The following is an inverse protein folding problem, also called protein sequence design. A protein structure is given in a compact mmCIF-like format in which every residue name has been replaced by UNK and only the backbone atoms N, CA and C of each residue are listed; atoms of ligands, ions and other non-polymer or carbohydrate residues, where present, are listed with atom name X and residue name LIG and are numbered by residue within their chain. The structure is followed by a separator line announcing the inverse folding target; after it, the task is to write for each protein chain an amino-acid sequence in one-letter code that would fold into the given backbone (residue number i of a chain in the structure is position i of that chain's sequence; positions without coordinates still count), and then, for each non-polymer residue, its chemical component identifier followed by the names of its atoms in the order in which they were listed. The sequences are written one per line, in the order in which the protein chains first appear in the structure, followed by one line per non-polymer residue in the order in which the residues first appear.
data_IF_553032366670
#
_entry.id   IF_553032366670
#
_cell.length_a   1.000
_cell.length_b   1.000
_cell.length_c   1.000
_cell.angle_alpha   90.00
_cell.angle_beta   90.00
_cell.angle_gamma   90.00
#
_symmetry.space_group_name_H-M   'P 1'
#
loop_
_entity.id
_entity.type
_entity.pdbx_description
1 polymer ?
#
# COMPACT_ATOMS: atom_id res chain seq x y z
N UNK A 1 -26.87 -21.71 11.10
CA UNK A 1 -25.76 -21.33 11.76
C UNK A 1 -24.82 -21.84 11.17
N UNK A 2 -24.80 -23.54 10.55
CA UNK A 2 -23.92 -23.97 10.17
C UNK A 2 -23.08 -23.52 8.73
N UNK A 3 -24.02 -23.21 7.80
CA UNK A 3 -23.97 -22.84 6.39
C UNK A 3 -23.08 -21.48 6.60
N UNK A 4 -23.50 -20.65 7.62
CA UNK A 4 -22.40 -19.28 7.88
C UNK A 4 -21.42 -19.43 8.09
N UNK A 5 -21.36 -20.41 9.10
CA UNK A 5 -20.16 -20.30 9.72
C UNK A 5 -19.03 -21.31 8.62
N UNK A 6 -19.42 -21.96 7.62
CA UNK A 6 -18.87 -22.66 5.80
C UNK A 6 -18.82 -21.53 5.36
N UNK A 7 -18.84 -20.25 5.24
CA UNK A 7 -19.14 -19.07 3.74
C UNK A 7 -17.75 -18.57 4.49
N UNK A 8 -17.74 -18.40 6.34
CA UNK A 8 -16.77 -17.33 6.96
C UNK A 8 -15.32 -17.82 6.79
N UNK A 9 -15.21 -19.38 6.97
CA UNK A 9 -14.18 -20.28 6.94
C UNK A 9 -13.75 -20.22 5.58
N UNK A 10 -14.36 -20.29 4.56
CA UNK A 10 -13.64 -20.32 3.08
C UNK A 10 -13.34 -19.17 2.79
N UNK A 11 -13.90 -18.08 3.24
CA UNK A 11 -13.45 -16.69 2.81
C UNK A 11 -12.27 -16.41 3.39
N UNK A 12 -11.72 -17.03 5.15
CA UNK A 12 -10.50 -16.93 5.84
C UNK A 12 -9.42 -17.70 5.06
N UNK A 13 -10.02 -18.80 4.29
CA UNK A 13 -8.98 -19.47 3.66
C UNK A 13 -8.45 -18.70 1.97
N UNK A 14 -9.31 -18.37 1.16
CA UNK A 14 -9.43 -17.51 -0.10
C UNK A 14 -8.20 -16.08 0.61
N UNK A 15 -8.45 -15.59 1.37
CA UNK A 15 -7.94 -14.35 2.21
C UNK A 15 -6.00 -15.08 2.73
N UNK A 16 -6.40 -15.84 3.05
CA UNK A 16 -4.68 -16.31 3.49
C UNK A 16 -3.96 -16.76 2.10
N UNK A 17 -4.65 -17.93 1.52
CA UNK A 17 -3.89 -17.90 0.26
C UNK A 17 -3.66 -17.12 -0.52
N UNK A 18 -4.26 -15.79 -0.81
CA UNK A 18 -3.88 -14.33 -1.72
C UNK A 18 -2.77 -14.03 -0.53
N UNK A 19 -2.57 -13.96 0.80
CA UNK A 19 -2.22 -13.39 1.70
C UNK A 19 -0.68 -13.72 1.39
N UNK A 20 -0.62 -15.34 1.17
CA UNK A 20 0.90 -16.14 0.78
C UNK A 20 1.25 -16.20 -0.50
N UNK A 21 0.11 -15.83 -1.35
CA UNK A 21 1.03 -15.63 -2.63
C UNK A 21 1.54 -14.05 -3.09
N UNK A 22 0.96 -13.28 -2.08
CA UNK A 22 1.00 -11.59 -2.29
C UNK A 22 2.48 -11.45 -1.71
N UNK A 23 2.79 -12.79 0.05
CA UNK A 23 4.06 -12.42 0.39
C UNK A 23 5.54 -12.85 -0.51
N UNK A 24 5.34 -14.14 -1.47
CA UNK A 24 6.12 -14.78 -2.28
C UNK A 24 6.35 -13.14 -3.48
N UNK A 25 5.59 -13.21 -3.94
CA UNK A 25 5.61 -11.93 -4.60
C UNK A 25 6.36 -10.80 -4.47
N UNK A 26 6.29 -10.46 -2.98
CA UNK A 26 6.71 -9.11 -2.33
C UNK A 26 7.97 -9.86 -1.85
N UNK A 27 8.34 -10.61 -1.31
CA UNK A 27 9.39 -11.20 -0.87
C UNK A 27 10.66 -11.44 -1.92
N UNK A 28 10.12 -12.11 -2.73
CA UNK A 28 11.17 -12.09 -4.39
C UNK A 28 11.37 -10.55 -4.57
N UNK A 29 10.73 -9.54 -4.81
CA UNK A 29 10.66 -8.31 -5.41
C UNK A 29 11.62 -7.82 -4.66
N UNK A 30 11.41 -7.83 -3.40
CA UNK A 30 12.59 -7.35 -2.18
C UNK A 30 13.48 -8.41 -2.43
N UNK A 31 14.13 -8.88 -2.26
CA UNK A 31 15.32 -10.19 -2.27
C UNK A 31 16.11 -9.81 -3.62
N UNK A 32 15.20 -9.78 -4.77
CA UNK A 32 15.82 -9.45 -5.86
C UNK A 32 16.62 -7.78 -6.11
N UNK A 33 16.06 -6.72 -5.14
CA UNK A 33 16.16 -5.65 -4.81
C UNK A 33 17.20 -5.64 -4.18
N UNK A 34 17.55 -6.45 -2.73
CA UNK A 34 18.73 -6.43 -2.27
C UNK A 34 19.92 -7.07 -3.14
N UNK A 35 19.85 -8.40 -3.91
CA UNK A 35 20.84 -9.33 -4.08
C UNK A 35 21.10 -8.68 -5.29
N UNK A 36 20.64 -8.05 -6.04
CA UNK A 36 20.83 -8.59 -7.58
C UNK A 36 21.31 -6.56 -8.19
N UNK A 37 21.33 -5.72 -7.25
CA UNK A 37 21.29 -4.28 -7.25
C UNK A 37 20.44 -3.82 -8.20
N UNK A 38 18.97 -3.90 -7.80
CA UNK A 38 18.32 -3.19 -9.24
C UNK A 38 18.28 -1.88 -9.17
N UNK A 39 18.28 -1.35 -10.21
CA UNK A 39 18.79 0.35 -10.19
C UNK A 39 17.06 1.13 -10.07
N UNK A 40 17.08 1.18 -8.54
CA UNK A 40 16.30 2.11 -7.86
C UNK A 40 16.76 3.45 -8.22
N UNK A 41 16.23 3.81 -9.39
CA UNK A 41 16.34 4.99 -9.38
C UNK A 41 15.66 5.89 -8.53
N UNK A 42 16.20 7.01 -8.25
CA UNK A 42 15.90 8.10 -7.37
C UNK A 42 14.16 8.17 -7.46
N UNK A 43 13.41 8.14 -8.75
CA UNK A 43 12.21 8.54 -8.91
C UNK A 43 11.23 7.25 -8.91
N UNK A 44 11.98 6.04 -8.33
CA UNK A 44 10.67 4.90 -7.70
C UNK A 44 11.29 4.73 -6.11
N UNK A 45 12.28 5.30 -5.41
CA UNK A 45 12.43 4.95 -4.39
C UNK A 45 11.45 4.80 -3.25
N UNK A 46 10.33 6.07 -3.46
CA UNK A 46 9.40 6.04 -2.65
C UNK A 46 8.05 4.82 -3.11
N UNK A 47 8.10 4.39 -4.31
CA UNK A 47 7.56 3.23 -4.88
C UNK A 47 7.98 1.82 -3.92
N UNK A 48 9.62 1.69 -3.58
CA UNK A 48 10.18 0.79 -2.66
C UNK A 48 9.71 1.23 -1.43
N UNK A 49 9.60 2.34 -1.12
CA UNK A 49 9.39 2.23 1.01
C UNK A 49 7.93 2.18 1.16
N UNK A 50 6.88 2.71 -0.25
CA UNK A 50 5.72 2.00 -0.63
C UNK A 50 5.57 0.17 -0.04
N UNK A 51 6.09 -0.71 -0.94
CA UNK A 51 6.15 -2.07 -1.50
C UNK A 51 6.70 -3.04 -0.12
N UNK A 52 7.80 -2.00 0.87
CA UNK A 52 8.19 -3.00 2.38
C UNK A 52 6.99 -2.02 3.28
N UNK A 53 6.48 -1.51 3.22
CA UNK A 53 4.99 -1.18 4.11
C UNK A 53 3.99 -2.03 3.68
N UNK A 54 3.86 -2.30 2.49
CA UNK A 54 2.55 -3.21 1.69
C UNK A 54 3.02 -4.88 2.11
N UNK A 55 4.26 -5.06 1.92
CA UNK A 55 5.04 -6.28 2.54
C UNK A 55 4.72 -6.24 4.28
N UNK A 56 5.12 -5.60 5.00
CA UNK A 56 4.79 -5.27 6.70
C UNK A 56 3.18 -6.15 6.99
N UNK A 57 2.37 -4.52 6.19
CA UNK A 57 0.82 -5.11 5.84
C UNK A 57 0.38 -6.92 5.81
N UNK A 58 0.61 -7.53 4.76
CA UNK A 58 0.74 -8.77 4.20
C UNK A 58 1.30 -9.88 5.04
N UNK A 59 2.32 -9.61 5.85
CA UNK A 59 2.79 -10.63 7.34
C UNK A 59 1.30 -10.27 8.09
N UNK A 60 1.47 -9.04 8.88
CA UNK A 60 0.55 -9.27 9.90
C UNK A 60 -1.04 -9.41 9.27
N UNK A 61 -1.04 -9.47 8.23
CA UNK A 61 -2.72 -10.00 7.72
C UNK A 61 -2.48 -11.68 7.69
N UNK A 62 -1.71 -12.07 6.95
CA UNK A 62 -1.59 -13.81 6.87
C UNK A 62 -1.55 -14.26 8.47
N UNK A 63 -0.80 -13.74 9.96
CA UNK A 63 -0.60 -13.89 10.97
C UNK A 63 -2.23 -13.98 11.55
N UNK A 64 -3.23 -12.81 11.12
CA UNK A 64 -4.75 -12.53 11.81
C UNK A 64 -5.46 -13.61 11.20
N UNK A 65 -5.35 -13.88 9.71
CA UNK A 65 -6.16 -15.05 9.01
C UNK A 65 -5.70 -16.31 9.42
N UNK A 66 -4.31 -16.36 9.84
CA UNK A 66 -3.99 -17.83 10.51
C UNK A 66 -4.62 -17.94 11.96
N UNK A 67 -4.61 -16.97 12.80
CA UNK A 67 -5.22 -16.67 14.13
C UNK A 67 -6.54 -16.72 13.88
N UNK A 68 -7.71 -16.26 12.77
CA UNK A 68 -9.06 -16.35 12.49
C UNK A 68 -9.54 -17.89 12.42
N UNK A 69 -8.78 -18.16 11.28
CA UNK A 69 -9.15 -19.65 11.02
C UNK A 69 -9.00 -20.77 12.13
N UNK A 70 -7.31 -20.60 13.07
CA UNK A 70 -7.67 -21.77 14.31
C UNK A 70 -8.50 -21.47 15.27
N UNK A 71 -9.36 -20.36 15.75
CA UNK A 71 -10.75 -20.20 16.51
C UNK A 71 -11.26 -20.32 15.76
N UNK A 72 -12.04 -20.40 14.66
CA UNK A 72 -13.33 -21.10 14.22
C UNK A 72 -13.15 -22.84 13.91
N UNK A 73 -11.82 -23.19 14.15
CA UNK A 73 -11.79 -24.34 14.12
C UNK A 73 -12.35 -25.09 15.99
N UNK A 74 -11.81 -24.12 16.28
CA UNK A 74 -12.08 -24.23 18.07
C UNK A 74 -10.84 -24.77 18.34
N UNK A 75 -9.85 -24.90 17.81
CA UNK A 75 -8.69 -25.23 18.22
C UNK A 75 -8.03 -25.04 19.54
N UNK A 76 -7.66 -23.62 19.60
CA UNK A 76 -7.55 -22.52 21.24
C UNK A 76 -8.38 -21.21 20.46
N UNK A 77 -8.38 -20.64 22.24
CA UNK A 77 -9.04 -19.58 21.92
C UNK A 77 -8.45 -18.20 21.76
N UNK A 78 -7.98 -18.34 20.47
CA UNK A 78 -7.15 -16.52 19.90
C UNK A 78 -7.65 -15.28 20.15
N UNK A 79 -8.52 -14.97 20.78
CA UNK A 79 -9.54 -13.67 20.82
C UNK A 79 -7.79 -12.26 20.92
N UNK A 80 -7.40 -12.53 21.94
CA UNK A 80 -5.91 -11.77 22.00
C UNK A 80 -4.95 -11.45 20.68
N UNK A 81 -5.12 -12.69 20.10
CA UNK A 81 -4.13 -12.69 19.28
C UNK A 81 -5.00 -11.91 17.96
N UNK A 82 -5.97 -12.37 17.65
CA UNK A 82 -6.89 -11.93 16.81
C UNK A 82 -7.10 -10.52 17.10
N UNK A 83 -7.63 -10.12 18.07
CA UNK A 83 -7.48 -8.80 18.43
C UNK A 83 -6.36 -7.75 17.96
N UNK A 84 -4.69 -8.05 18.34
CA UNK A 84 -3.37 -7.43 18.63
C UNK A 84 -3.09 -8.17 17.21
N UNK A 85 -2.78 -8.54 16.17
CA UNK A 85 -2.58 -8.87 14.62
C UNK A 85 -3.62 -7.82 14.15
N UNK A 86 -5.49 -7.73 14.28
CA UNK A 86 -5.91 -7.03 13.45
C UNK A 86 -5.76 -5.33 14.04
N UNK A 87 -5.01 -5.39 15.35
CA UNK A 87 -4.96 -3.61 15.49
C UNK A 87 -3.69 -3.08 14.43
N UNK A 88 -2.90 -4.07 15.00
CA UNK A 88 -1.35 -3.77 13.67
C UNK A 88 -1.91 -3.85 12.48
N UNK A 89 -2.65 -4.34 11.77
CA UNK A 89 -2.99 -4.48 10.55
C UNK A 89 -3.99 -3.62 9.96
N UNK A 90 -4.67 -3.61 10.91
CA UNK A 90 -5.53 -2.06 10.82
C UNK A 90 -4.64 0.04 10.93
N UNK A 91 -3.64 -0.74 11.68
CA UNK A 91 -3.26 0.49 12.10
C UNK A 91 -1.61 1.00 10.93
N UNK A 92 -1.69 -0.35 10.53
CA UNK A 92 -0.47 -0.47 9.12
C UNK A 92 -1.35 0.26 7.58
N UNK A 93 -2.48 -0.15 7.97
CA UNK A 93 -3.55 0.46 6.98
C UNK A 93 -3.71 2.09 6.33
N UNK A 94 -3.65 2.47 8.14
CA UNK A 94 -3.46 3.98 8.14
C UNK A 94 -2.34 4.94 7.43
N UNK A 95 -0.95 3.73 8.15
CA UNK A 95 0.38 4.36 7.48
C UNK A 95 0.49 3.87 6.12
N UNK A 96 -0.52 3.02 5.89
CA UNK A 96 -0.17 3.12 3.87
C UNK A 96 -0.68 3.93 2.76
N UNK A 97 -1.66 4.24 4.01
CA UNK A 97 -2.80 5.31 2.84
C UNK A 97 -2.00 6.69 2.74
N UNK A 98 -1.12 6.77 3.85
CA UNK A 98 -0.52 8.19 3.96
C UNK A 98 0.69 8.08 3.02
N UNK A 99 0.93 6.88 2.95
CA UNK A 99 2.11 6.41 2.10
C UNK A 99 2.08 6.33 0.49
N UNK A 100 0.79 6.39 0.09
CA UNK A 100 0.18 6.45 -1.01
C UNK A 100 0.06 8.01 -1.54
N UNK A 101 -0.58 8.95 -0.35
CA UNK A 101 -0.32 10.49 -0.51
C UNK A 101 1.09 10.48 -1.15
N UNK A 102 1.78 10.47 -0.23
CA UNK A 102 3.00 10.82 -0.50
C UNK A 102 4.00 9.99 -1.78
N UNK A 103 3.80 8.93 -2.03
CA UNK A 103 3.93 8.80 -3.34
C UNK A 103 3.30 9.67 -4.48
N UNK A 104 2.56 10.46 -4.55
CA UNK A 104 1.99 11.07 -5.39
C UNK A 104 2.53 12.54 -5.14
N UNK A 105 2.75 12.76 -4.09
CA UNK A 105 3.46 14.18 -3.95
C UNK A 105 5.00 14.51 -4.39
N UNK A 106 5.60 13.23 -3.84
CA UNK A 106 6.66 12.60 -4.48
C UNK A 106 7.20 12.82 -6.07
N UNK A 107 5.88 12.63 -7.18
CA UNK A 107 5.65 12.55 -8.38
C UNK A 107 6.03 13.82 -8.58
N UNK A 108 4.90 15.06 -8.18
CA UNK A 108 4.56 16.48 -8.08
C UNK A 108 5.99 16.91 -7.70
N UNK A 109 6.81 16.77 -6.77
CA UNK A 109 8.12 17.29 -7.03
C UNK A 109 8.97 17.15 -8.26
N UNK A 110 8.74 15.90 -8.03
CA UNK A 110 9.68 15.53 -9.51
C UNK A 110 9.64 15.58 -10.84
N UNK A 111 8.23 16.38 -10.66
CA UNK A 111 7.63 17.28 -12.20
C UNK A 111 7.87 18.62 -11.58
N UNK A 112 7.50 19.21 -10.78
CA UNK A 112 7.78 20.89 -10.78
C UNK A 112 8.81 21.43 -10.74
N UNK A 113 10.18 20.40 -10.27
CA UNK A 113 11.41 21.24 -9.74
C UNK A 113 12.42 19.95 -9.89
N UNK A 114 12.43 19.50 -11.15
CA UNK A 114 13.52 18.47 -11.47
C UNK A 114 14.93 18.52 -10.59
N UNK A 115 15.88 19.37 -10.74
CA UNK A 115 16.65 19.64 -10.11
C UNK A 115 16.63 19.09 -8.57
N UNK A 116 15.79 20.11 -8.46
CA UNK A 116 15.90 20.38 -6.89
C UNK A 116 15.33 19.30 -6.21
N UNK A 117 14.95 18.53 -6.84
CA UNK A 117 13.99 17.55 -6.31
C UNK A 117 14.80 16.58 -6.21
N UNK A 118 15.95 16.03 -7.53
CA UNK A 118 17.73 15.01 -7.32
C UNK A 118 18.18 15.47 -6.40
N UNK A 119 18.31 17.04 -6.04
CA UNK A 119 19.66 17.34 -4.38
C UNK A 119 18.70 17.11 -3.23
N UNK A 120 17.52 17.91 -3.16
CA UNK A 120 17.02 17.72 -1.99
C UNK A 120 15.66 16.88 -1.70
N UNK A 121 14.56 17.03 -2.35
CA UNK A 121 13.09 17.00 -1.90
C UNK A 121 13.43 15.35 -2.08
N UNK A 122 13.41 14.56 -2.78
CA UNK A 122 13.61 13.50 -2.15
C UNK A 122 14.07 12.48 -1.52
N UNK A 123 15.21 13.05 -0.51
CA UNK A 123 15.42 12.61 0.82
C UNK A 123 14.50 13.16 1.87
N UNK A 124 14.09 14.39 1.56
CA UNK A 124 13.02 14.47 2.43
C UNK A 124 11.85 14.63 2.84
N UNK A 125 10.80 14.08 1.40
CA UNK A 125 9.48 12.92 0.98
C UNK A 125 9.57 12.13 1.72
N UNK A 126 11.04 11.22 1.49
CA UNK A 126 10.65 10.08 1.76
C UNK A 126 11.09 9.88 3.40
N UNK A 127 12.11 10.96 4.28
CA UNK A 127 12.22 10.94 5.65
C UNK A 127 10.73 11.12 6.09
N UNK A 128 9.85 12.09 5.27
CA UNK A 128 8.82 12.49 6.06
C UNK A 128 7.89 11.61 6.09
N UNK A 129 7.70 10.27 4.93
CA UNK A 129 6.51 9.97 4.98
C UNK A 129 7.40 8.48 5.45
N UNK A 130 7.91 8.31 5.73
CA UNK A 130 8.51 6.96 7.32
C UNK A 130 8.02 7.87 8.40
N UNK A 131 8.55 9.35 8.65
CA UNK A 131 8.52 9.51 10.26
C UNK A 131 6.85 9.78 10.62
N UNK A 132 6.32 10.49 9.85
CA UNK A 132 4.57 10.90 9.51
C UNK A 132 3.95 9.23 9.24
N UNK A 133 4.33 7.81 8.66
CA UNK A 133 3.82 6.81 8.87
C UNK A 133 3.91 6.08 10.04
N UNK A 134 5.20 6.23 11.00
CA UNK A 134 5.09 5.60 11.61
C UNK A 134 4.37 6.66 12.78
N UNK A 135 4.12 7.61 13.09
CA UNK A 135 3.32 8.72 14.27
C UNK A 135 1.87 7.73 13.71
N UNK A 136 1.53 8.34 12.62
CA UNK A 136 0.10 7.66 12.26
C UNK A 136 -0.02 6.20 12.81
N UNK A 137 0.70 4.99 12.77
CA UNK A 137 0.76 3.79 12.75
C UNK A 137 0.26 3.92 14.26
N UNK A 138 1.47 4.62 15.48
CA UNK A 138 1.44 4.13 16.35
C UNK A 138 0.18 5.01 17.05
N UNK A 139 0.09 6.15 16.65
CA UNK A 139 -1.57 6.80 16.93
C UNK A 139 -2.47 6.14 16.90
N UNK A 140 -2.72 5.31 15.25
CA UNK A 140 -3.70 4.43 15.21
C UNK A 140 -4.15 3.21 16.06
N UNK A 141 -2.27 2.94 16.67
CA UNK A 141 -2.48 1.40 17.32
C UNK A 141 -3.15 1.51 19.05
N UNK A 142 -2.28 2.74 19.36
CA UNK A 142 -3.08 3.58 20.94
C UNK A 142 -4.15 3.72 20.67
N UNK A 143 -5.25 4.53 19.97
CA UNK A 143 -6.32 4.98 19.75
C UNK A 143 -7.06 2.90 19.74
N UNK A 144 -6.84 2.71 19.01
CA UNK A 144 -7.40 1.15 19.03
C UNK A 144 -7.09 0.40 20.59
N UNK A 145 -6.02 0.28 20.94
CA UNK A 145 -5.62 -0.21 22.58
C UNK A 145 -6.39 0.47 23.59
N UNK A 146 -7.21 1.93 23.62
CA UNK A 146 -7.21 2.34 24.64
C UNK A 146 -8.89 2.12 24.52
N UNK A 147 -9.38 2.31 23.36
CA UNK A 147 -10.66 2.13 23.02
C UNK A 147 -11.36 0.53 22.38
N UNK A 148 -10.63 -0.36 23.16
CA UNK A 148 -10.94 -1.81 23.04
C UNK A 148 -12.47 -1.58 23.60
N UNK A 149 -13.24 -2.15 23.28
CA UNK A 149 -14.37 -2.65 23.96
C UNK A 149 -14.55 -4.09 24.19
N UNK A 150 -15.27 -4.48 25.39
CA UNK A 150 -16.00 -6.13 25.47
C UNK A 150 -15.88 -6.74 24.07
N UNK A 151 -16.04 -7.71 23.73
CA UNK A 151 -16.23 -8.49 22.30
C UNK A 151 -17.87 -8.51 22.00
N UNK A 152 -18.27 -7.70 21.14
CA UNK A 152 -19.27 -7.67 20.43
C UNK A 152 -20.00 -9.11 20.21
N UNK A 153 -20.34 -10.05 20.39
CA UNK A 153 -21.04 -11.42 20.37
C UNK A 153 -20.24 -12.45 19.91
N UNK A 154 -20.07 -13.90 19.72
CA UNK A 154 -19.55 -14.96 19.67
C UNK A 154 -18.64 -14.86 18.66
N UNK A 155 -18.48 -13.93 17.75
CA UNK A 155 -17.12 -13.95 16.81
C UNK A 155 -16.24 -12.81 16.97
N UNK A 156 -15.15 -13.84 17.23
CA UNK A 156 -13.91 -13.42 17.24
C UNK A 156 -13.01 -12.37 16.56
N UNK A 157 -14.05 -11.80 15.45
CA UNK A 157 -13.18 -10.73 14.61
C UNK A 157 -12.76 -9.64 15.02
N UNK A 158 -11.65 -8.91 15.27
CA UNK A 158 -10.88 -8.08 15.41
C UNK A 158 -12.34 -6.65 15.30
N UNK A 159 -12.95 -6.88 14.22
CA UNK A 159 -14.44 -5.53 14.34
C UNK A 159 -15.44 -5.77 15.68
N UNK A 160 -15.69 -6.68 16.20
CA UNK A 160 -16.10 -6.98 17.07
C UNK A 160 -15.66 -6.34 18.56
N UNK A 161 -14.46 -6.30 18.97
CA UNK A 161 -13.69 -5.66 19.27
C UNK A 161 -13.31 -4.23 19.56
N UNK A 162 -13.58 -3.52 18.47
CA UNK A 162 -13.06 -2.08 18.14
C UNK A 162 -14.24 -1.47 18.12
N UNK A 163 -14.48 0.19 18.64
CA UNK A 163 -15.85 1.13 18.82
C UNK A 163 -15.36 1.15 17.36
N UNK A 164 -17.03 1.07 16.70
CA UNK A 164 -17.67 1.33 15.47
C UNK A 164 -17.06 2.70 14.40
N UNK A 165 -17.46 3.66 15.64
CA UNK A 165 -17.20 5.48 14.97
C UNK A 165 -15.59 5.18 15.11
N UNK A 166 -14.55 4.89 15.63
CA UNK A 166 -13.55 5.57 15.37
C UNK A 166 -12.63 4.72 14.78
N UNK A 167 -13.29 3.06 13.89
CA UNK A 167 -12.72 2.48 13.19
C UNK A 167 -13.49 3.08 11.73
N UNK A 168 -14.63 3.24 11.50
CA UNK A 168 -15.45 4.74 10.16
C UNK A 168 -15.00 6.01 10.23
N UNK A 169 -13.67 6.66 11.48
CA UNK A 169 -13.12 7.43 11.64
C UNK A 169 -12.24 7.37 11.06
N UNK A 170 -11.38 6.13 11.19
CA UNK A 170 -10.26 5.89 10.63
C UNK A 170 -9.75 5.44 8.75
N UNK A 171 -11.18 5.10 8.35
CA UNK A 171 -11.69 4.56 7.22
C UNK A 171 -12.09 5.85 6.42
N UNK A 172 -12.56 6.97 6.79
CA UNK A 172 -12.77 8.27 6.57
C UNK A 172 -11.41 8.73 5.80
N UNK A 173 -10.65 9.04 6.96
CA UNK A 173 -8.97 9.08 6.54
C UNK A 173 -8.46 8.82 5.36
N UNK A 174 -8.44 7.28 5.90
CA UNK A 174 -7.60 7.24 4.78
C UNK A 174 -8.45 6.77 3.81
N UNK A 175 -9.67 6.97 2.96
CA UNK A 175 -10.42 7.54 2.05
C UNK A 175 -10.12 8.54 1.27
N UNK A 176 -10.46 10.30 2.40
CA UNK A 176 -9.23 11.01 2.08
C UNK A 176 -7.86 11.18 1.48
N UNK A 177 -7.03 10.42 2.14
CA UNK A 177 -5.68 10.52 1.70
C UNK A 177 -5.82 9.50 -0.03
N UNK A 178 -6.20 9.07 0.01
CA UNK A 178 -6.67 7.91 -1.37
C UNK A 178 -7.17 8.95 -2.38
N UNK A 179 -8.08 9.45 -1.95
CA UNK A 179 -8.92 11.00 -2.90
C UNK A 179 -7.76 12.15 -3.20
N UNK A 180 -6.96 12.45 -2.26
CA UNK A 180 -5.81 13.39 -2.35
C UNK A 180 -4.81 12.80 -3.45
N UNK A 181 -4.57 11.83 -3.12
CA UNK A 181 -3.37 11.27 -4.02
C UNK A 181 -4.17 10.86 -5.05
N UNK A 182 -5.11 10.65 -5.30
CA UNK A 182 -5.32 10.84 -7.13
C UNK A 182 -5.55 12.40 -7.53
N UNK A 183 -6.32 13.33 -6.63
CA UNK A 183 -6.26 14.57 -7.20
C UNK A 183 -4.49 14.63 -7.90
N UNK A 184 -3.64 14.85 -6.57
CA UNK A 184 -1.89 15.12 -7.25
C UNK A 184 -2.04 14.17 -8.50
N UNK A 185 -2.09 12.96 -8.69
CA UNK A 185 -1.62 12.03 -9.83
C UNK A 185 -2.18 12.72 -10.71
N UNK A 186 -3.73 12.91 -10.94
CA UNK A 186 -4.28 13.93 -11.85
C UNK A 186 -3.40 15.24 -12.53
N UNK A 187 -3.24 16.38 -11.21
CA UNK A 187 -2.26 17.38 -11.78
C UNK A 187 -1.05 16.89 -12.34
N UNK A 188 -0.35 16.20 -11.70
CA UNK A 188 0.55 15.23 -12.41
C UNK A 188 0.67 15.02 -13.59
N UNK A 189 -0.17 14.26 -14.24
CA UNK A 189 -0.58 13.49 -15.16
C UNK A 189 -0.67 14.83 -16.43
N UNK A 190 -1.07 15.75 -15.72
CA UNK A 190 -1.39 17.46 -16.73
C UNK A 190 -0.68 18.34 -16.89
N UNK A 191 0.23 18.10 -15.88
CA UNK A 191 1.85 18.37 -15.69
C UNK A 191 2.64 17.76 -16.53
N UNK A 192 2.76 16.60 -16.70
CA UNK A 192 3.57 16.03 -17.45
C UNK A 192 3.60 16.22 -18.84
N UNK A 193 2.06 16.12 -19.49
CA UNK A 193 2.06 16.78 -20.80
C UNK A 193 3.00 17.95 -21.21
N UNK A 194 3.03 19.17 -20.20
CA UNK A 194 3.62 20.32 -20.18
C UNK A 194 4.75 19.98 -20.35
N UNK A 195 5.78 19.45 -19.11
CA UNK A 195 6.84 19.33 -19.08
C UNK A 195 7.61 18.64 -20.52
N UNK A 196 7.11 17.64 -20.49
CA UNK A 196 7.87 16.67 -21.52
C UNK A 196 7.33 17.74 -23.49
N UNK A 197 6.61 19.11 -23.61
CA UNK A 197 7.14 19.89 -24.34
C UNK A 197 7.60 20.73 -24.13
N UNK A 198 7.89 21.17 -23.04
CA UNK A 198 9.40 22.34 -23.23
C UNK A 198 10.64 22.10 -22.24
N UNK A 199 11.04 20.40 -21.99
CA UNK A 199 11.90 20.30 -21.31
C UNK A 199 12.77 19.24 -22.65
N UNK A 200 12.05 19.10 -23.41
CA UNK A 200 12.66 17.75 -24.54
C UNK A 200 14.10 18.55 -25.12
N UNK A 201 14.10 19.72 -25.32
CA UNK A 201 15.30 20.64 -25.95
C UNK A 201 16.32 20.50 -25.28
N UNK A 202 16.11 20.50 -23.55
CA UNK A 202 17.40 21.20 -22.72
C UNK A 202 18.07 20.35 -21.54
N UNK A 203 17.33 18.85 -21.93
CA UNK A 203 17.50 18.16 -20.64
C UNK A 203 17.66 16.71 -22.11
N UNK A 204 19.50 15.55 -20.65
CA UNK A 204 19.53 14.61 -21.21
C UNK A 204 18.92 13.56 -21.80
N UNK A 205 18.40 12.80 -22.73
CA UNK A 205 16.96 12.13 -23.31
C UNK A 205 16.59 11.08 -21.95
N UNK A 206 17.97 10.52 -21.39
CA UNK A 206 17.53 9.47 -20.14
C UNK A 206 17.26 10.27 -19.05
N UNK A 207 16.88 11.26 -18.69
CA UNK A 207 16.34 11.95 -17.86
C UNK A 207 14.96 11.61 -17.95
N UNK A 208 14.80 12.30 -18.92
CA UNK A 208 13.33 12.50 -19.29
C UNK A 208 13.12 10.88 -19.78
N UNK A 209 13.23 10.09 -20.02
CA UNK A 209 12.63 8.35 -20.13
C UNK A 209 12.63 8.05 -18.87
N UNK A 210 13.32 8.11 -17.85
CA UNK A 210 13.24 7.57 -16.33
C UNK A 210 11.98 8.38 -15.91
N UNK A 211 11.78 9.41 -16.06
CA UNK A 211 11.09 10.33 -15.39
C UNK A 211 9.45 9.86 -16.22
N UNK A 212 9.74 9.47 -17.51
CA UNK A 212 8.28 9.37 -18.08
C UNK A 212 8.15 7.32 -17.50
N UNK A 213 9.10 7.04 -17.34
CA UNK A 213 8.89 5.56 -17.07
C UNK A 213 7.93 5.58 -15.44
N UNK A 214 8.91 6.21 -14.81
CA UNK A 214 8.32 6.72 -13.05
C UNK A 214 6.77 7.03 -13.10
N UNK A 215 6.71 8.27 -13.63
CA UNK A 215 5.27 8.80 -13.77
C UNK A 215 4.06 7.75 -14.56
N UNK A 216 4.47 6.94 -15.77
CA UNK A 216 3.15 5.49 -16.29
C UNK A 216 3.49 4.51 -14.69
N UNK A 217 4.36 4.53 -14.13
CA UNK A 217 4.41 3.72 -12.99
C UNK A 217 3.58 4.02 -12.26
N UNK A 218 4.08 4.93 -11.71
CA UNK A 218 2.80 5.44 -10.72
C UNK A 218 1.33 5.85 -11.16
N UNK A 219 1.01 5.84 -12.36
CA UNK A 219 -0.50 6.22 -12.47
C UNK A 219 -1.04 5.21 -12.50
N UNK A 220 -0.34 3.69 -13.19
CA UNK A 220 -1.01 2.57 -13.25
C UNK A 220 -1.21 2.36 -11.68
N UNK A 221 -0.42 2.42 -10.43
CA UNK A 221 -0.41 1.97 -9.60
C UNK A 221 -1.49 2.64 -8.76
N UNK A 222 -1.70 3.95 -9.28
CA UNK A 222 -2.65 5.10 -8.42
C UNK A 222 -4.24 4.33 -9.34
N UNK A 223 -4.08 4.16 -9.89
CA UNK A 223 -5.56 3.31 -11.15
C UNK A 223 -5.83 2.23 -10.15
N UNK A 224 -4.78 1.15 -9.72
CA UNK A 224 -5.03 -0.02 -9.48
C UNK A 224 -5.51 0.13 -7.85
N UNK A 225 -5.22 1.50 -7.33
CA UNK A 225 -5.65 1.88 -6.12
C UNK A 225 -6.99 2.34 -6.15
N UNK A 226 -6.89 3.37 -6.70
CA UNK A 226 -8.41 3.50 -6.65
C UNK A 226 -9.58 2.42 -7.02
N UNK A 227 -9.40 1.22 -8.12
CA UNK A 227 -10.15 0.38 -8.09
C UNK A 227 -10.53 -0.72 -7.35
N UNK A 228 -9.18 -1.31 -6.59
CA UNK A 228 -8.94 -2.49 -5.86
C UNK A 228 -9.41 -1.94 -4.10
N UNK A 229 -8.82 -0.61 -3.85
CA UNK A 229 -8.49 -0.42 -2.39
C UNK A 229 -9.55 0.79 -2.13
N UNK A 230 -9.96 1.78 -2.83
CA UNK A 230 -10.53 3.46 -2.74
C UNK A 230 -12.21 2.83 -2.94
N UNK A 231 -12.37 2.23 -4.02
CA UNK A 231 -13.65 1.98 -4.38
C UNK A 231 -14.53 0.90 -3.25
N UNK A 232 -13.72 -0.10 -2.62
CA UNK A 232 -14.23 -0.86 -1.72
C UNK A 232 -14.55 -0.13 -0.47
N UNK A 233 -13.53 0.50 -0.23
CA UNK A 233 -13.33 1.38 0.95
C UNK A 233 -14.54 2.51 1.29
N UNK A 234 -14.36 3.19 0.17
CA UNK A 234 -15.67 4.01 -0.39
C UNK A 234 -17.05 3.41 -0.54
N UNK A 235 -17.33 2.01 -0.38
CA UNK A 235 -18.22 1.69 -0.08
C UNK A 235 -18.69 1.27 1.05
N UNK A 236 -17.79 0.76 1.88
CA UNK A 236 -17.87 0.46 3.17
C UNK A 236 -18.28 1.61 4.20
N UNK A 237 -17.54 3.06 3.67
CA UNK A 237 -17.89 3.98 4.55
C UNK A 237 -19.30 4.76 3.91
N UNK A 238 -19.97 4.70 2.75
CA UNK A 238 -21.56 4.78 2.53
C UNK A 238 -22.60 3.83 3.13
N UNK A 239 -21.80 2.68 3.46
CA UNK A 239 -22.74 1.79 4.25
C UNK A 239 -22.80 2.20 5.59
N UNK A 240 -21.79 2.61 6.36
CA UNK A 240 -22.10 3.28 7.62
C UNK A 240 -23.09 4.35 7.77
N UNK A 241 -22.76 4.98 6.75
CA UNK A 241 -23.34 6.93 6.58
C UNK A 241 -25.03 6.40 6.29
N UNK A 242 -25.16 5.68 5.29
CA UNK A 242 -26.58 5.05 4.43
C UNK A 242 -27.07 4.59 4.96
N UNK A 243 -26.63 3.38 6.27
CA UNK A 243 -27.48 2.41 6.85
C UNK A 243 -28.24 1.14 5.84
N UNK A 244 -27.42 1.65 4.41
CA UNK A 244 -27.63 0.38 3.12
C UNK A 244 -27.55 -0.98 3.95
N UNK A 245 -28.52 -1.86 3.83
CA UNK A 245 -28.84 -3.27 4.16
C UNK A 245 -28.05 -4.15 3.02
N UNK A 246 -26.55 -4.07 2.59
CA UNK A 246 -26.24 -4.74 1.90
C UNK A 246 -25.01 -5.78 2.22
N UNK A 247 -25.04 -6.85 1.82
CA UNK A 247 -24.22 -8.21 2.37
C UNK A 247 -22.94 -8.00 3.42
N UNK A 248 -22.74 -8.55 4.47
CA UNK A 248 -21.81 -8.46 5.41
C UNK A 248 -20.77 -8.97 5.45
N UNK A 249 -20.29 -9.70 4.40
CA UNK A 249 -18.99 -9.54 4.18
C UNK A 249 -18.01 -8.43 3.25
N UNK A 250 -18.62 -7.15 3.56
CA UNK A 250 -17.94 -6.08 2.98
C UNK A 250 -16.21 -6.11 3.23
N UNK A 251 -15.73 -6.15 5.01
CA UNK A 251 -14.73 -6.19 4.92
C UNK A 251 -13.42 -6.82 4.81
N UNK A 252 -13.90 -7.88 3.93
CA UNK A 252 -12.98 -8.94 3.63
C UNK A 252 -12.55 -8.58 2.10
N UNK A 253 -13.20 -8.11 1.40
CA UNK A 253 -13.39 -7.00 -0.31
C UNK A 253 -12.35 -6.16 -0.29
N UNK A 254 -12.09 -5.44 1.09
CA UNK A 254 -10.95 -4.23 1.23
C UNK A 254 -9.88 -5.22 1.43
N UNK A 255 -9.69 -5.79 2.15
CA UNK A 255 -8.70 -6.36 2.43
C UNK A 255 -7.88 -7.16 1.13
N UNK A 256 -8.65 -8.26 0.66
CA UNK A 256 -8.27 -8.62 -0.60
C UNK A 256 -7.97 -7.67 -1.32
N UNK A 257 -8.65 -6.72 -1.78
CA UNK A 257 -7.91 -5.91 -2.59
C UNK A 257 -7.32 -5.26 -2.19
N UNK A 258 -6.66 -5.09 -1.49
CA UNK A 258 -4.87 -4.45 -1.00
C UNK A 258 -4.24 -5.59 -1.29
N UNK A 259 -4.27 -6.67 -0.66
CA UNK A 259 -3.14 -7.55 -1.20
C UNK A 259 -3.11 -7.85 -2.63
N UNK A 260 -4.38 -7.88 -3.48
CA UNK A 260 -4.04 -8.43 -5.13
C UNK A 260 -3.66 -6.52 -5.14
N UNK A 261 -4.26 -5.92 -4.99
CA UNK A 261 -3.03 -4.10 -5.46
C UNK A 261 -1.28 -4.59 -5.08
N UNK A 262 -1.34 -5.06 -3.74
CA UNK A 262 0.45 -5.18 -3.53
C UNK A 262 1.15 -6.18 -4.00
N UNK A 263 0.46 -7.41 -4.89
CA UNK A 263 0.70 -8.27 -5.80
C UNK A 263 1.18 -7.49 -6.88
N UNK A 264 0.31 -6.93 -7.76
CA UNK A 264 0.45 -5.95 -8.86
C UNK A 264 0.99 -4.46 -8.56
N UNK A 265 1.58 -4.58 -7.39
CA UNK A 265 2.16 -3.27 -6.86
C UNK A 265 3.77 -3.67 -7.88
N UNK A 266 4.34 -4.84 -6.77
CA UNK A 266 5.44 -5.39 -7.01
C UNK A 266 5.76 -5.84 -8.42
N UNK A 267 4.75 -6.94 -9.13
CA UNK A 267 4.91 -6.94 -9.97
C UNK A 267 5.35 -6.22 -11.01
N UNK A 268 4.74 -5.03 -10.98
CA UNK A 268 4.75 -3.58 -11.75
C UNK A 268 6.54 -2.51 -11.36
N UNK A 269 6.26 -2.46 -10.29
CA UNK A 269 8.16 -2.29 -9.72
C UNK A 269 8.90 -3.06 -9.90
N UNK A 270 8.64 -4.93 -10.04
CA UNK A 270 9.91 -5.37 -10.92
C UNK A 270 10.24 -5.18 -12.31
N UNK A 271 8.85 -4.98 -13.28
CA UNK A 271 9.50 -4.99 -14.60
C UNK A 271 9.95 -3.52 -14.55
N UNK A 272 9.78 -2.25 -14.03
CA UNK A 272 10.09 -1.23 -14.35
C UNK A 272 11.47 -0.97 -13.78
N UNK A 273 11.77 -1.76 -12.71
CA UNK A 273 13.41 -1.92 -12.38
C UNK A 273 14.09 -2.96 -12.91
N UNK A 274 13.96 -2.67 -14.09
CA UNK A 274 14.70 -4.09 -14.64
C UNK A 274 16.46 -4.28 -14.95
N UNK A 275 17.10 -5.63 -14.21
CA UNK A 275 18.42 -5.72 -13.76
C UNK A 275 19.07 -4.90 -15.25
N UNK A 276 19.61 -4.28 -14.85
CA UNK A 276 21.16 -3.55 -15.94
C UNK A 276 21.79 -4.67 -15.78
N UNK A 277 21.92 -5.29 -17.43
CA UNK A 277 22.64 -5.73 -17.80
C UNK A 277 23.98 -5.07 -18.19
N UNK A 278 25.38 -5.43 -17.31
CA UNK A 278 26.31 -4.73 -17.34
C UNK A 278 26.80 -5.06 -18.75
N UNK A 279 26.47 -3.93 -19.72
CA UNK A 279 26.93 -3.75 -20.99
C UNK A 279 28.54 -3.71 -20.45
N UNK A 280 29.54 -4.49 -20.65
CA UNK A 280 30.64 -4.30 -20.91
C UNK A 280 31.52 -3.13 -20.52
N UNK A 281 32.74 -3.34 -20.34
CA UNK A 281 33.16 -2.30 -19.38
C UNK A 281 33.69 -1.58 -20.33
N UNK A 282 33.41 0.15 -20.83
CA UNK A 282 33.94 0.77 -21.79
C UNK A 282 35.40 0.67 -21.55
N UNK A 283 35.76 0.87 -22.71
CA UNK A 283 37.24 0.98 -23.07
C UNK A 283 37.57 1.93 -22.56
N UNK A 284 39.20 1.62 -21.85
CA UNK A 284 39.83 3.28 -20.95
C UNK A 284 40.22 3.80 -21.95
N UNK A 285 39.73 4.45 -21.03
CA UNK A 285 39.80 6.21 -22.14
C UNK A 285 41.42 6.71 -21.70
N UNK A 286 42.43 6.21 -23.25
CA UNK A 286 43.23 6.11 -23.59
C UNK A 286 43.90 7.86 -23.15
N UNK A 287 44.22 8.55 -22.50
CA UNK A 287 44.68 10.10 -22.42
C UNK A 287 45.58 9.19 -22.76
N UNK A 288 46.26 10.15 -24.07
CA UNK A 288 47.72 9.86 -24.72
C UNK A 288 47.71 11.09 -25.66
#
# INVERSE_FOLDING_TARGET
MADTVDKTLLAQYVQLGVCLFTLVVNGFVIVQNATRKLDVTQQLSMVFVKLVLETVYTICLTLYSGCAIADLKGVTNMEDFIYLTGNISASVQLAMALTYFFTAVDRYFAMKKPIVYSQYYNCYVKRASITLGVLIFLCGFFIYAVTRGPAAGPSSAFNSFVNHSIHSFFHTVQLIFFTLSVVLMIICALRLGRFLRKKRAKFMGSFVENVKAANKVVSILTLSAVLLVAAPLAFEVAKDIGSLNVVKMSPMFTDIGYMVFSAISSIIFYCATKPQCKTSPSPPISYI
#
